data_IF_164969459328
#
_entry.id   IF_164969459328
#
_cell.length_a   1.000
_cell.length_b   1.000
_cell.length_c   1.000
_cell.angle_alpha   90.00
_cell.angle_beta   90.00
_cell.angle_gamma   90.00
#
_symmetry.space_group_name_H-M   'P 1'
#
loop_
_entity.id
_entity.type
_entity.pdbx_description
1 polymer ?
#
# COMPACT_ATOMS: atom_id res chain seq x y z
N UNK A 1 75.47 14.34 12.88
CA UNK A 1 74.17 14.24 13.70
C UNK A 1 73.19 14.33 12.67
N UNK A 2 71.85 12.72 12.52
CA UNK A 2 71.19 13.30 11.43
C UNK A 2 71.58 12.33 9.98
N UNK A 3 71.72 11.19 9.78
CA UNK A 3 70.55 9.94 9.73
C UNK A 3 70.03 10.02 8.77
N UNK A 4 69.64 8.75 7.26
CA UNK A 4 68.93 9.28 6.48
C UNK A 4 67.22 8.31 6.82
N UNK A 5 66.46 8.68 6.07
CA UNK A 5 65.08 7.80 6.36
C UNK A 5 64.76 7.50 4.76
N UNK A 6 64.51 6.14 4.74
CA UNK A 6 63.63 4.96 4.58
C UNK A 6 62.46 5.47 4.57
N UNK A 7 61.70 5.26 3.94
CA UNK A 7 60.47 4.47 3.09
C UNK A 7 59.48 4.13 3.99
N UNK A 8 58.47 4.66 4.36
CA UNK A 8 57.47 3.97 4.85
C UNK A 8 56.60 4.12 4.50
N UNK A 9 55.60 2.93 4.02
CA UNK A 9 54.14 3.12 3.31
C UNK A 9 53.38 3.56 4.49
N UNK A 10 52.47 4.87 3.29
CA UNK A 10 51.26 4.83 3.85
C UNK A 10 50.30 4.09 3.67
N UNK A 11 49.90 3.26 4.05
CA UNK A 11 48.43 2.30 4.30
C UNK A 11 47.63 3.21 3.64
N UNK A 12 46.71 3.52 2.39
CA UNK A 12 45.49 4.03 2.61
C UNK A 12 44.49 2.93 2.87
N UNK A 13 43.54 3.88 3.91
CA UNK A 13 42.73 3.21 4.66
C UNK A 13 41.86 2.85 3.08
N UNK A 14 40.93 1.96 2.31
CA UNK A 14 39.99 2.33 1.51
C UNK A 14 38.41 2.88 1.85
N UNK A 15 38.65 3.92 1.79
CA UNK A 15 37.62 4.94 1.83
C UNK A 15 36.39 4.67 0.93
N UNK A 16 35.13 4.31 1.30
CA UNK A 16 33.72 5.03 0.49
C UNK A 16 33.75 4.73 -0.92
N UNK A 17 33.24 3.38 -1.52
CA UNK A 17 32.75 2.69 -2.91
C UNK A 17 31.15 2.71 -2.41
N UNK A 18 30.99 2.82 -1.22
CA UNK A 18 29.47 2.38 -1.14
C UNK A 18 28.62 3.73 -1.01
N UNK A 19 28.01 3.87 -2.19
CA UNK A 19 26.72 4.10 -2.32
C UNK A 19 27.08 5.22 -3.93
N UNK A 20 26.28 4.07 -5.30
CA UNK A 20 26.57 4.60 -6.50
C UNK A 20 25.23 5.45 -6.64
N UNK A 21 23.89 4.37 -5.75
CA UNK A 21 22.65 4.76 -6.05
C UNK A 21 21.91 4.97 -4.79
N UNK A 22 21.83 6.09 -3.78
CA UNK A 22 20.85 6.36 -3.27
C UNK A 22 19.28 5.91 -3.75
N UNK A 23 18.58 5.12 -2.44
CA UNK A 23 17.22 4.36 -2.67
C UNK A 23 16.79 6.01 -3.14
N UNK A 24 15.19 5.66 -3.97
CA UNK A 24 14.46 7.31 -4.54
C UNK A 24 13.85 7.60 -2.85
N UNK A 25 13.23 8.65 -2.63
CA UNK A 25 12.61 9.12 -1.90
C UNK A 25 10.98 8.98 -2.80
N UNK A 26 10.13 8.90 -1.80
CA UNK A 26 8.88 8.80 -2.50
C UNK A 26 8.27 9.76 -3.21
N UNK A 27 8.83 11.25 -2.85
CA UNK A 27 8.27 12.76 -3.42
C UNK A 27 8.97 12.76 -5.04
N UNK A 28 10.53 12.40 -4.88
CA UNK A 28 11.40 11.50 -6.01
C UNK A 28 10.62 11.15 -7.12
N UNK A 29 9.76 9.77 -6.81
CA UNK A 29 8.93 9.02 -7.28
C UNK A 29 7.71 9.21 -7.62
N UNK A 30 6.67 10.44 -7.07
CA UNK A 30 5.59 11.10 -7.13
C UNK A 30 6.35 11.72 -8.22
N UNK A 31 7.65 12.75 -8.43
CA UNK A 31 7.52 13.77 -9.35
C UNK A 31 7.89 13.23 -11.14
N UNK A 32 8.92 11.76 -11.00
CA UNK A 32 8.84 11.50 -11.79
C UNK A 32 7.76 10.49 -12.46
N UNK A 33 7.16 10.20 -11.78
CA UNK A 33 5.78 9.67 -12.49
C UNK A 33 4.44 10.31 -12.75
N UNK A 34 4.82 12.00 -12.16
CA UNK A 34 3.94 13.08 -12.53
C UNK A 34 4.40 13.95 -14.08
N UNK A 35 5.64 13.70 -13.96
CA UNK A 35 6.49 14.07 -15.44
C UNK A 35 6.24 13.21 -16.75
N UNK A 36 6.21 12.00 -16.61
CA UNK A 36 6.17 10.87 -17.52
C UNK A 36 4.71 10.94 -18.09
N UNK A 37 3.71 11.28 -17.23
CA UNK A 37 2.41 11.44 -17.16
C UNK A 37 1.91 12.50 -17.95
N UNK A 38 2.70 13.61 -17.72
CA UNK A 38 2.34 14.80 -18.49
C UNK A 38 3.26 14.83 -19.79
N UNK A 39 4.43 14.19 -19.95
CA UNK A 39 5.09 13.94 -21.75
C UNK A 39 4.45 13.09 -21.97
N UNK A 40 3.33 11.63 -21.35
CA UNK A 40 2.16 10.95 -22.20
C UNK A 40 1.18 12.07 -22.78
N UNK A 41 0.70 12.54 -22.19
CA UNK A 41 -0.61 13.43 -22.32
C UNK A 41 -0.37 14.49 -23.52
N UNK A 42 1.03 15.49 -23.64
CA UNK A 42 1.94 16.17 -24.43
C UNK A 42 1.81 15.63 -25.96
N UNK A 43 2.47 14.03 -25.89
CA UNK A 43 2.65 13.56 -27.34
C UNK A 43 1.01 12.86 -27.96
N UNK A 44 0.10 13.38 -27.02
CA UNK A 44 -1.25 13.13 -27.91
C UNK A 44 -2.06 14.42 -28.44
N UNK A 45 -1.13 15.37 -27.61
CA UNK A 45 -1.35 16.94 -28.27
C UNK A 45 -2.68 17.07 -26.63
N UNK A 46 -2.75 16.52 -26.03
CA UNK A 46 -3.63 16.71 -24.72
C UNK A 46 -5.07 16.43 -25.30
N UNK A 47 -5.48 15.93 -26.58
CA UNK A 47 -7.33 15.57 -27.05
C UNK A 47 -7.27 14.07 -26.82
N UNK A 48 -8.11 13.94 -26.38
CA UNK A 48 -8.87 12.67 -26.09
C UNK A 48 -8.40 11.42 -25.47
N UNK A 49 -7.47 11.88 -24.55
CA UNK A 49 -6.39 11.21 -23.38
C UNK A 49 -7.22 10.97 -22.10
N UNK A 50 -6.95 9.71 -21.24
CA UNK A 50 -7.21 9.88 -20.15
C UNK A 50 -6.09 9.79 -19.60
N UNK A 51 -6.55 10.77 -18.55
CA UNK A 51 -5.08 11.27 -17.70
C UNK A 51 -4.87 10.25 -16.46
N UNK A 52 -6.28 9.75 -16.18
CA UNK A 52 -5.95 8.70 -15.36
C UNK A 52 -5.00 6.92 -15.96
N UNK A 53 -5.23 6.93 -17.24
CA UNK A 53 -4.75 6.46 -18.26
C UNK A 53 -2.97 6.39 -18.20
N UNK A 54 -2.41 7.78 -18.54
CA UNK A 54 -1.15 8.52 -18.74
C UNK A 54 -0.58 8.40 -17.75
N UNK A 55 -0.83 8.49 -16.58
CA UNK A 55 -0.61 8.15 -15.24
C UNK A 55 -0.18 6.72 -14.99
N UNK A 56 -1.18 5.87 -15.09
CA UNK A 56 -0.52 4.53 -14.68
C UNK A 56 0.09 4.01 -15.59
N UNK A 57 0.33 4.12 -16.83
CA UNK A 57 1.60 3.55 -18.02
C UNK A 57 2.83 4.90 -17.11
N UNK A 58 2.63 5.66 -16.60
CA UNK A 58 3.81 6.33 -16.28
C UNK A 58 4.42 5.72 -15.09
N UNK A 59 3.34 5.42 -13.99
CA UNK A 59 3.79 4.42 -12.82
C UNK A 59 4.12 3.13 -13.20
N UNK A 60 4.08 2.44 -14.01
CA UNK A 60 4.42 1.16 -14.57
C UNK A 60 5.72 1.56 -14.92
N UNK A 61 5.77 2.41 -15.72
CA UNK A 61 7.43 2.81 -16.78
C UNK A 61 8.41 3.36 -15.29
N UNK A 62 8.03 3.99 -14.80
CA UNK A 62 8.90 4.41 -13.66
C UNK A 62 9.12 3.65 -12.35
N UNK A 63 7.96 2.54 -12.76
CA UNK A 63 8.42 1.46 -11.16
C UNK A 63 9.22 0.67 -11.52
N UNK A 64 9.05 -0.03 -13.17
CA UNK A 64 9.81 -0.93 -13.68
C UNK A 64 11.31 -0.11 -14.30
N UNK A 65 11.29 0.83 -14.39
CA UNK A 65 12.69 1.49 -14.95
C UNK A 65 13.46 1.42 -13.04
N UNK A 66 13.09 2.25 -11.55
CA UNK A 66 13.48 2.30 -10.61
C UNK A 66 13.91 0.44 -10.07
N UNK A 67 12.97 -0.36 -10.10
CA UNK A 67 13.44 -1.80 -10.28
C UNK A 67 14.34 -2.07 -10.57
N UNK A 68 14.36 -1.80 -12.00
CA UNK A 68 15.73 -2.12 -12.79
C UNK A 68 17.04 -2.15 -12.59
N UNK A 69 17.08 -0.62 -11.87
CA UNK A 69 18.17 0.01 -11.14
C UNK A 69 18.48 -0.15 -9.49
N UNK A 70 17.75 -1.15 -9.04
CA UNK A 70 17.40 -1.39 -7.80
C UNK A 70 17.10 -0.44 -6.57
N UNK A 71 16.75 0.47 -7.87
CA UNK A 71 16.77 2.12 -6.73
C UNK A 71 15.19 2.22 -6.12
N UNK A 72 14.22 0.91 -6.25
CA UNK A 72 13.07 0.93 -5.86
C UNK A 72 13.00 -0.13 -5.28
N UNK A 73 13.94 -0.42 -4.23
CA UNK A 73 13.20 -1.18 -3.37
C UNK A 73 12.13 -1.07 -2.52
N UNK A 74 11.04 -2.34 -2.19
CA UNK A 74 10.20 -2.30 -1.75
C UNK A 74 10.56 -2.47 -0.15
N UNK A 75 10.13 -1.63 0.67
CA UNK A 75 10.35 -1.78 1.99
C UNK A 75 10.17 -3.25 2.70
N UNK A 76 11.25 -3.94 2.99
CA UNK A 76 11.39 -4.87 3.45
C UNK A 76 10.60 -5.01 4.71
N UNK A 77 10.16 -6.55 5.14
CA UNK A 77 9.83 -6.76 6.92
C UNK A 77 10.41 -5.66 7.42
N UNK A 78 11.96 -6.45 7.70
CA UNK A 78 12.39 -5.99 8.84
C UNK A 78 12.58 -4.48 8.74
N UNK A 79 12.63 -3.59 7.37
CA UNK A 79 12.59 -2.25 7.50
C UNK A 79 11.66 -1.24 8.31
N UNK A 80 10.31 -2.11 7.97
CA UNK A 80 8.82 -1.95 8.33
C UNK A 80 8.62 -1.58 9.67
N UNK A 81 9.18 -3.17 10.32
CA UNK A 81 9.38 -3.59 11.77
C UNK A 81 10.17 -2.44 12.12
N UNK A 82 11.45 -1.75 12.14
CA UNK A 82 12.29 -0.70 12.51
C UNK A 82 11.46 0.19 12.55
N UNK A 83 10.94 0.87 11.49
CA UNK A 83 9.98 2.18 11.66
C UNK A 83 9.04 2.22 12.40
N UNK A 84 8.48 1.32 12.18
CA UNK A 84 7.33 1.31 13.13
C UNK A 84 7.42 1.25 14.88
N UNK A 85 8.76 0.37 15.28
CA UNK A 85 9.10 -0.14 16.49
C UNK A 85 9.42 1.21 17.03
N UNK A 86 10.29 2.24 16.24
CA UNK A 86 11.15 3.61 16.31
C UNK A 86 9.86 4.90 16.72
N UNK A 87 8.72 4.78 16.04
CA UNK A 87 7.67 5.44 16.32
C UNK A 87 7.27 5.37 17.63
N UNK A 88 7.12 4.30 18.31
CA UNK A 88 6.30 3.66 19.42
C UNK A 88 7.19 4.45 20.56
N UNK A 89 8.37 4.77 20.74
CA UNK A 89 8.82 5.61 21.81
C UNK A 89 8.97 7.52 21.86
N UNK A 90 7.72 7.80 20.58
CA UNK A 90 7.57 8.98 20.82
C UNK A 90 6.30 10.00 21.07
N UNK A 91 5.95 10.85 21.10
CA UNK A 91 4.80 11.35 21.50
C UNK A 91 3.30 10.57 21.08
N UNK A 92 2.52 9.66 22.21
CA UNK A 92 1.76 9.07 21.55
C UNK A 92 0.59 9.59 20.31
N UNK A 93 0.26 11.07 20.61
CA UNK A 93 -0.76 11.98 20.16
C UNK A 93 0.26 11.94 18.67
N UNK A 94 0.94 11.88 18.24
CA UNK A 94 1.94 11.36 16.66
C UNK A 94 1.70 10.02 16.17
N UNK A 95 1.55 9.18 17.10
CA UNK A 95 2.08 7.62 17.09
C UNK A 95 1.29 7.41 15.20
N UNK A 96 -0.13 7.44 15.67
CA UNK A 96 -1.19 6.99 14.70
C UNK A 96 -0.82 7.45 13.23
N UNK A 97 -0.39 8.76 13.13
CA UNK A 97 -0.64 9.25 11.83
C UNK A 97 0.98 8.79 11.28
N UNK A 98 2.35 8.65 11.63
CA UNK A 98 3.31 7.87 11.23
C UNK A 98 3.39 7.03 11.32
N UNK A 99 2.56 5.96 12.10
CA UNK A 99 2.82 4.58 11.66
C UNK A 99 1.29 4.76 10.28
N UNK A 100 0.55 5.36 10.19
CA UNK A 100 0.15 5.11 9.11
C UNK A 100 0.77 6.03 7.85
N UNK A 101 1.35 6.73 7.81
CA UNK A 101 2.23 6.81 6.46
C UNK A 101 3.59 6.31 6.33
N UNK A 102 4.02 5.51 6.91
CA UNK A 102 4.81 4.00 6.83
C UNK A 102 4.48 3.46 6.07
N UNK A 103 2.69 2.72 6.91
CA UNK A 103 2.00 2.16 6.06
C UNK A 103 1.69 2.02 4.76
N UNK A 104 0.96 3.55 4.46
CA UNK A 104 1.20 3.60 3.10
C UNK A 104 2.23 3.61 2.16
N UNK A 105 3.35 4.22 2.66
CA UNK A 105 4.42 4.64 1.88
C UNK A 105 5.10 2.74 1.59
N UNK A 106 5.35 1.97 2.90
CA UNK A 106 4.95 0.51 2.03
C UNK A 106 4.31 -0.11 0.97
N UNK A 107 2.67 0.20 1.01
CA UNK A 107 1.88 -0.50 0.57
C UNK A 107 1.90 0.11 -1.03
N UNK A 108 2.30 1.12 -1.33
CA UNK A 108 2.64 2.29 -2.55
C UNK A 108 3.82 1.88 -2.86
N UNK A 109 4.94 1.24 -2.48
CA UNK A 109 6.27 1.32 -3.20
C UNK A 109 6.28 0.17 -3.84
N UNK A 110 5.66 -0.95 -4.14
CA UNK A 110 5.64 -1.71 -5.45
C UNK A 110 4.05 -2.32 -5.55
N UNK A 111 4.08 -3.32 -6.28
CA UNK A 111 3.16 -4.12 -6.62
C UNK A 111 2.21 -4.07 -5.66
N UNK A 112 0.84 -4.21 -5.22
CA UNK A 112 -0.02 -4.41 -4.31
C UNK A 112 -0.88 -5.64 -4.66
N UNK A 113 -0.80 -6.17 -3.75
CA UNK A 113 -1.22 -8.11 -3.86
C UNK A 113 -1.60 -8.04 -2.29
N UNK A 114 -2.32 -9.13 -2.33
CA UNK A 114 -2.75 -9.35 -0.89
C UNK A 114 -1.63 -10.34 -0.12
N UNK A 115 -0.31 -11.02 -0.93
CA UNK A 115 0.90 -11.22 0.04
C UNK A 115 1.47 -10.06 0.52
N UNK A 116 1.46 -8.72 0.13
CA UNK A 116 2.25 -7.78 0.36
C UNK A 116 1.26 -7.06 1.13
N UNK A 117 0.17 -6.89 0.98
CA UNK A 117 -0.47 -6.47 2.47
C UNK A 117 -0.73 -7.45 3.39
N UNK A 118 -0.44 -9.09 3.20
CA UNK A 118 -0.37 -9.63 4.55
C UNK A 118 1.38 -9.47 5.11
N UNK A 119 1.95 -9.30 4.50
CA UNK A 119 3.68 -9.31 4.97
C UNK A 119 3.79 -7.55 5.84
N UNK A 120 2.91 -6.15 5.27
CA UNK A 120 3.25 -4.70 5.40
C UNK A 120 2.93 -5.17 6.88
N UNK A 121 1.43 -5.94 6.66
CA UNK A 121 0.31 -5.86 8.22
C UNK A 121 1.41 -6.31 9.02
N UNK A 122 1.25 -7.37 9.06
CA UNK A 122 2.08 -8.70 9.52
C UNK A 122 3.35 -7.72 10.31
N UNK A 123 4.16 -7.02 9.91
CA UNK A 123 5.31 -6.17 9.79
C UNK A 123 5.26 -5.18 10.62
N UNK A 124 3.98 -4.14 10.20
CA UNK A 124 3.53 -2.63 10.99
C UNK A 124 3.31 -4.06 12.37
N UNK A 125 2.71 -4.42 12.73
CA UNK A 125 2.03 -5.37 14.43
C UNK A 125 2.68 -5.95 14.70
N UNK A 126 4.19 -6.38 14.06
CA UNK A 126 5.13 -6.82 14.82
C UNK A 126 5.98 -5.96 15.29
N UNK A 127 6.13 -4.60 14.78
CA UNK A 127 7.25 -3.50 14.73
C UNK A 127 6.47 -2.66 16.12
N UNK A 128 5.11 -2.56 15.80
CA UNK A 128 4.44 -1.87 17.30
C UNK A 128 4.59 -2.72 18.49
N UNK A 129 4.08 -4.47 18.51
CA UNK A 129 4.88 -4.99 19.47
C UNK A 129 5.84 -4.71 20.22
N UNK A 130 7.21 -5.00 19.38
CA UNK A 130 8.42 -4.84 19.60
C UNK A 130 8.73 -3.70 20.06
N UNK A 131 7.75 -2.70 19.43
CA UNK A 131 8.45 -1.12 20.29
C UNK A 131 7.50 -0.64 21.51
N UNK A 132 6.00 -1.58 21.75
CA UNK A 132 5.32 -1.12 22.84
C UNK A 132 6.42 -1.85 24.03
N UNK A 133 6.87 -3.37 23.88
CA UNK A 133 7.31 -3.82 25.06
C UNK A 133 7.99 -3.35 26.40
N UNK A 134 9.14 -2.63 25.82
CA UNK A 134 10.03 -1.91 26.68
C UNK A 134 9.40 -0.78 27.77
N UNK A 135 8.27 -0.25 26.56
CA UNK A 135 7.34 0.72 27.71
C UNK A 135 6.59 0.00 28.99
N UNK A 136 6.48 -0.79 29.04
CA UNK A 136 5.79 -1.94 30.13
C UNK A 136 4.01 -0.93 30.04
N UNK A 137 3.82 -0.44 31.34
CA UNK A 137 2.40 -0.11 31.28
C UNK A 137 1.87 0.97 30.31
N UNK A 138 2.90 1.77 29.95
CA UNK A 138 2.78 2.58 28.73
C UNK A 138 2.41 2.00 27.34
N UNK A 139 2.85 0.73 27.44
CA UNK A 139 3.10 0.51 25.71
C UNK A 139 1.47 -0.37 25.41
N UNK A 140 0.51 -0.37 26.12
CA UNK A 140 -0.70 -0.23 26.14
C UNK A 140 -1.09 0.67 24.71
N UNK A 141 -1.31 2.09 25.26
CA UNK A 141 -1.72 3.80 24.66
C UNK A 141 -0.63 3.47 23.19
N UNK A 142 0.35 3.24 23.44
CA UNK A 142 1.38 3.58 22.47
C UNK A 142 0.65 2.46 21.30
N UNK A 143 0.47 1.70 21.60
CA UNK A 143 0.51 -0.05 20.50
C UNK A 143 -1.33 0.55 19.99
N UNK A 144 -2.56 1.25 20.54
CA UNK A 144 -3.37 1.17 20.31
C UNK A 144 -3.36 2.07 19.73
N UNK A 145 -2.65 3.23 19.60
CA UNK A 145 -2.63 4.16 18.39
C UNK A 145 -1.60 4.36 17.23
N UNK A 146 -1.12 3.06 17.31
CA UNK A 146 -0.18 2.32 16.14
C UNK A 146 -0.98 1.43 15.13
N UNK A 147 -2.05 0.99 16.06
CA UNK A 147 -3.34 0.20 15.61
C UNK A 147 -4.20 0.86 14.89
N UNK A 148 -5.06 1.85 15.27
CA UNK A 148 -5.51 3.24 14.99
C UNK A 148 -4.39 3.44 13.24
N UNK A 149 -3.30 4.00 13.61
CA UNK A 149 -2.55 3.98 12.64
C UNK A 149 -2.81 3.51 11.23
N UNK A 150 -2.21 2.11 11.39
CA UNK A 150 -2.75 0.91 10.50
C UNK A 150 -4.05 0.52 10.11
N UNK A 151 -5.31 0.58 10.44
CA UNK A 151 -6.37 0.36 10.52
C UNK A 151 -6.89 2.00 9.61
N UNK A 152 -6.73 2.73 9.62
CA UNK A 152 -7.05 4.01 8.94
C UNK A 152 -6.48 4.27 7.49
N UNK A 153 -4.94 3.21 7.34
CA UNK A 153 -4.59 3.23 6.38
C UNK A 153 -5.09 2.09 5.71
N UNK A 154 -5.48 1.08 6.07
CA UNK A 154 -5.98 -0.10 5.57
C UNK A 154 -7.40 0.58 4.83
N UNK A 155 -7.97 1.12 5.56
CA UNK A 155 -9.73 1.97 5.45
C UNK A 155 -9.50 2.78 4.22
N UNK A 156 -8.37 3.40 3.87
CA UNK A 156 -8.08 4.44 2.86
C UNK A 156 -7.74 3.50 1.70
N UNK A 157 -6.57 2.27 1.52
CA UNK A 157 -6.40 1.86 0.62
C UNK A 157 -7.97 1.20 0.52
N UNK A 158 -8.69 0.89 1.13
CA UNK A 158 -10.38 -0.16 0.79
C UNK A 158 -11.02 0.85 -0.10
N UNK A 159 -10.51 2.20 -0.16
CA UNK A 159 -11.67 3.06 -0.39
C UNK A 159 -11.62 3.44 -1.68
N UNK A 160 -9.93 3.78 -1.60
CA UNK A 160 -8.94 4.00 -3.16
C UNK A 160 -9.46 2.56 -4.05
N UNK A 161 -9.22 1.62 -3.67
CA UNK A 161 -9.57 0.59 -4.35
C UNK A 161 -11.00 0.40 -4.79
N UNK A 162 -12.14 0.67 -4.25
CA UNK A 162 -13.19 0.50 -4.77
C UNK A 162 -13.84 1.54 -5.26
N UNK A 163 -13.19 2.94 -5.01
CA UNK A 163 -13.66 3.99 -6.27
C UNK A 163 -13.26 3.65 -7.64
N UNK A 164 -11.29 2.94 -7.85
CA UNK A 164 -11.17 2.52 -9.01
C UNK A 164 -12.52 1.69 -9.44
N UNK A 165 -12.73 0.82 -9.03
CA UNK A 165 -13.96 -0.42 -9.12
C UNK A 165 -14.77 0.06 -9.50
N UNK A 166 -15.21 1.29 -9.20
CA UNK A 166 -16.87 2.11 -9.85
C UNK A 166 -16.34 2.40 -10.72
N UNK A 167 -15.49 3.72 -11.28
CA UNK A 167 -15.35 4.15 -12.01
C UNK A 167 -15.03 2.93 -13.51
N UNK A 168 -14.13 2.18 -12.87
CA UNK A 168 -13.92 1.03 -13.94
C UNK A 168 -15.01 0.48 -14.58
N UNK A 169 -15.87 -0.22 -13.96
CA UNK A 169 -17.52 -0.03 -13.91
C UNK A 169 -18.50 1.02 -14.87
N UNK A 170 -17.75 2.06 -14.50
CA UNK A 170 -18.90 2.90 -15.29
C UNK A 170 -18.76 3.61 -16.43
N UNK A 171 -17.01 3.39 -16.92
CA UNK A 171 -16.40 4.30 -18.09
C UNK A 171 -16.89 3.09 -19.75
N UNK A 172 -16.82 1.61 -18.94
CA UNK A 172 -16.87 0.76 -20.25
C UNK A 172 -17.65 -0.87 -20.45
N UNK A 173 -17.93 -1.08 -19.47
CA UNK A 173 -18.43 -2.16 -18.64
C UNK A 173 -17.30 -3.52 -18.76
N UNK A 174 -16.05 -2.84 -18.78
CA UNK A 174 -14.89 -3.46 -18.23
C UNK A 174 -14.68 -4.74 -17.28
N UNK A 175 -15.63 -4.37 -16.66
CA UNK A 175 -15.66 -5.17 -15.41
C UNK A 175 -17.03 -5.99 -15.39
N UNK A 176 -16.63 -7.45 -15.63
CA UNK A 176 -18.16 -8.28 -15.63
C UNK A 176 -18.46 -8.24 -14.39
N UNK A 177 -19.66 -8.88 -14.24
CA UNK A 177 -20.03 -9.15 -12.79
C UNK A 177 -19.47 -9.82 -12.17
N UNK A 178 -18.49 -11.28 -12.60
CA UNK A 178 -17.78 -11.68 -11.64
C UNK A 178 -16.14 -10.94 -11.26
N UNK A 179 -15.99 -10.24 -11.83
CA UNK A 179 -14.91 -9.11 -11.23
C UNK A 179 -15.29 -8.48 -10.27
N UNK A 180 -16.47 -7.65 -10.57
CA UNK A 180 -17.12 -6.51 -9.29
C UNK A 180 -17.28 -8.08 -7.88
N UNK A 181 -17.14 -8.89 -7.84
CA UNK A 181 -17.88 -10.56 -7.07
C UNK A 181 -16.34 -10.59 -6.33
N UNK A 182 -15.36 -10.72 -7.65
CA UNK A 182 -14.10 -10.78 -6.44
C UNK A 182 -13.12 -10.19 -5.86
N UNK A 183 -13.81 -8.72 -6.54
CA UNK A 183 -13.32 -7.49 -5.58
C UNK A 183 -13.80 -7.21 -4.16
N UNK A 184 -15.01 -7.72 -4.48
CA UNK A 184 -15.78 -8.00 -2.94
C UNK A 184 -15.52 -8.58 -2.05
N UNK A 185 -14.91 -9.95 -2.62
CA UNK A 185 -14.63 -11.12 -1.89
C UNK A 185 -12.85 -10.50 -1.30
N UNK A 186 -12.26 -9.69 -1.93
CA UNK A 186 -11.28 -9.71 -1.77
C UNK A 186 -11.17 -8.39 -0.53
N UNK A 187 -11.92 -7.31 -0.31
CA UNK A 187 -12.69 -6.87 0.21
C UNK A 187 -12.46 -7.19 1.66
N UNK A 188 -13.58 -8.36 1.17
CA UNK A 188 -14.11 -9.04 3.03
C UNK A 188 -12.68 -9.43 3.54
N UNK A 189 -11.89 -10.12 2.69
CA UNK A 189 -10.33 -10.76 3.02
C UNK A 189 -9.66 -9.80 4.24
N UNK A 190 -9.86 -8.65 3.49
CA UNK A 190 -8.82 -7.47 4.04
C UNK A 190 -9.23 -7.30 5.57
N UNK A 191 -9.97 -7.21 6.06
CA UNK A 191 -10.97 -7.34 7.38
C UNK A 191 -10.21 -8.75 7.70
N UNK A 192 -10.77 -9.64 7.55
CA UNK A 192 -10.45 -11.44 7.90
C UNK A 192 -8.70 -10.99 8.48
N UNK A 193 -7.89 -11.09 7.26
CA UNK A 193 -6.55 -10.73 7.60
C UNK A 193 -5.94 -9.85 9.06
N UNK A 194 -7.05 -8.90 9.30
CA UNK A 194 -6.22 -8.08 10.11
C UNK A 194 -6.47 -8.67 11.08
N UNK A 195 -7.85 -8.87 11.16
CA UNK A 195 -8.25 -9.07 13.05
C UNK A 195 -7.31 -10.64 13.12
N UNK A 196 -7.07 -11.80 12.11
CA UNK A 196 -6.06 -12.33 12.37
C UNK A 196 -4.98 -11.98 12.68
N UNK A 197 -4.21 -11.13 12.21
CA UNK A 197 -3.05 -10.46 12.63
C UNK A 197 -2.87 -9.92 13.86
N UNK A 198 -4.23 -9.41 14.46
CA UNK A 198 -4.08 -8.81 15.83
C UNK A 198 -4.53 -10.13 17.04
N UNK A 199 -4.98 -11.17 16.71
CA UNK A 199 -5.22 -12.20 17.27
C UNK A 199 -3.85 -12.89 17.46
N UNK A 200 -2.71 -13.55 16.41
CA UNK A 200 -1.60 -14.07 16.46
C UNK A 200 -0.90 -13.02 16.90
N UNK A 201 -0.29 -11.73 17.05
CA UNK A 201 0.11 -10.79 17.87
C UNK A 201 -0.46 -10.90 18.95
N UNK A 202 -1.72 -11.16 19.88
CA UNK A 202 -1.85 -11.05 21.32
C UNK A 202 -1.44 -12.44 21.50
N UNK A 203 -1.76 -14.15 21.09
CA UNK A 203 -1.11 -14.64 21.31
C UNK A 203 0.20 -14.70 21.36
N UNK A 204 1.23 -14.32 20.96
CA UNK A 204 2.56 -14.02 21.02
C UNK A 204 3.01 -13.24 21.46
N UNK A 205 1.97 -12.22 22.34
CA UNK A 205 2.70 -11.28 24.03
C UNK A 205 1.98 -11.46 25.10
N UNK A 206 2.61 -10.70 25.79
CA UNK A 206 2.40 -11.18 27.52
C UNK A 206 1.93 -9.96 28.43
N UNK A 207 1.06 -9.86 29.22
CA UNK A 207 0.95 -9.06 30.06
C UNK A 207 0.08 -7.81 29.33
N UNK A 208 0.24 -6.53 29.50
CA UNK A 208 -0.59 -5.45 29.29
C UNK A 208 -0.70 -5.26 27.26
N UNK A 209 0.52 -6.01 26.76
CA UNK A 209 -0.04 -5.58 25.26
C UNK A 209 -0.32 -7.38 24.72
N UNK A 210 -0.61 -8.46 25.27
CA UNK A 210 -1.51 -9.18 25.18
C UNK A 210 -3.31 -9.04 25.47
N UNK A 211 -2.98 -8.15 26.33
CA UNK A 211 -4.24 -7.99 26.78
C UNK A 211 -4.85 -6.44 25.99
N UNK A 212 -4.00 -5.48 25.58
CA UNK A 212 -4.20 -4.89 24.46
C UNK A 212 -4.94 -5.07 22.96
N UNK A 213 -3.86 -6.16 22.76
CA UNK A 213 -4.23 -6.87 21.21
C UNK A 213 -5.02 -7.56 21.00
N UNK A 214 -6.03 -8.44 22.66
CA UNK A 214 -7.03 -9.18 22.46
C UNK A 214 -8.03 -7.93 22.30
N UNK A 215 -8.13 -6.71 23.52
CA UNK A 215 -8.99 -5.67 23.18
C UNK A 215 -9.81 -4.95 21.98
N UNK A 216 -8.47 -4.89 20.78
CA UNK A 216 -8.39 -4.50 19.88
C UNK A 216 -8.75 -5.35 18.57
N UNK A 217 -8.47 -6.79 18.91
CA UNK A 217 -9.26 -7.53 17.79
C UNK A 217 -10.85 -7.52 17.71
N UNK A 218 -11.01 -8.43 19.51
CA UNK A 218 -13.03 -8.27 19.62
C UNK A 218 -13.77 -6.76 19.24
N UNK A 219 -12.48 -5.45 18.96
CA UNK A 219 -13.31 -4.03 18.33
C UNK A 219 -12.92 -4.35 16.53
N UNK A 220 -11.79 -4.91 15.84
CA UNK A 220 -11.83 -5.53 14.87
C UNK A 220 -13.28 -6.33 14.35
N UNK A 221 -13.32 -7.53 14.58
CA UNK A 221 -14.36 -7.99 14.58
C UNK A 221 -15.76 -7.25 14.86
N UNK A 222 -15.99 -6.37 15.50
CA UNK A 222 -17.61 -5.91 15.54
C UNK A 222 -17.91 -4.90 14.57
N UNK A 223 -17.00 -4.78 13.84
CA UNK A 223 -17.48 -3.69 12.40
C UNK A 223 -16.77 -2.23 13.26
N UNK A 224 -16.46 -2.46 14.34
CA UNK A 224 -16.19 -1.15 15.06
C UNK A 224 -14.74 -0.14 14.69
N UNK A 225 -14.03 -0.52 13.95
CA UNK A 225 -12.47 -0.82 13.56
C UNK A 225 -13.21 0.48 11.78
N UNK A 226 -12.27 1.20 11.56
CA UNK A 226 -12.47 1.93 10.11
C UNK A 226 -12.16 1.39 9.06
N UNK A 227 -11.32 0.17 9.03
CA UNK A 227 -11.52 -0.50 7.90
C UNK A 227 -12.80 -1.22 7.79
N UNK A 228 -13.35 -1.88 8.95
CA UNK A 228 -14.69 -2.63 9.05
C UNK A 228 -15.57 -1.74 8.62
N UNK A 229 -15.86 -0.47 8.91
CA UNK A 229 -17.01 -0.03 8.37
C UNK A 229 -16.41 0.33 7.06
N UNK A 230 -15.53 1.06 6.61
CA UNK A 230 -15.22 1.02 5.28
C UNK A 230 -15.47 -0.02 4.03
N UNK A 231 -14.66 -1.66 4.59
CA UNK A 231 -15.08 -2.35 3.80
C UNK A 231 -16.71 -2.50 3.50
N UNK A 232 -17.39 -2.82 4.96
CA UNK A 232 -19.02 -2.48 4.84
C UNK A 232 -19.49 -1.83 3.72
N UNK A 233 -19.14 -0.50 3.78
CA UNK A 233 -19.64 0.60 2.85
C UNK A 233 -19.08 -0.03 1.51
N UNK A 234 -18.09 -0.50 1.23
CA UNK A 234 -17.64 -0.60 -0.20
C UNK A 234 -18.39 -1.96 -0.36
N UNK A 235 -18.66 -2.94 0.45
CA UNK A 235 -19.78 -4.39 0.20
C UNK A 235 -21.34 -3.91 -0.57
N UNK A 236 -21.28 -2.99 0.47
CA UNK A 236 -22.73 -2.29 0.29
C UNK A 236 -22.92 -2.08 -1.71
N UNK A 237 -21.75 -1.01 -1.86
CA UNK A 237 -21.86 -0.29 -3.16
C UNK A 237 -21.97 -1.31 -4.22
N UNK A 238 -20.86 -2.21 -4.22
CA UNK A 238 -20.35 -3.32 -5.26
C UNK A 238 -21.57 -3.90 -5.17
N UNK A 239 -22.36 -4.27 -4.07
CA UNK A 239 -23.37 -5.43 -4.45
C UNK A 239 -24.67 -4.66 -4.98
N UNK A 240 -24.38 -3.36 -4.53
CA UNK A 240 -25.41 -2.05 -5.71
C UNK A 240 -25.18 -2.18 -6.75
N UNK A 241 -24.01 -2.39 -7.38
CA UNK A 241 -23.60 -2.50 -8.84
C UNK A 241 -23.82 -3.23 -9.84
N UNK A 242 -23.60 -4.49 -9.00
CA UNK A 242 -23.59 -5.88 -9.12
C UNK A 242 -25.20 -6.04 -9.97
N UNK A 243 -26.17 -5.71 -8.92
CA UNK A 243 -27.72 -5.39 -8.61
C UNK A 243 -27.88 -4.56 -10.14
N UNK A 244 -27.62 -2.96 -10.15
CA UNK A 244 -27.95 -2.29 -10.90
C UNK A 244 -27.87 -2.27 -12.10
N UNK A 245 -26.07 -2.86 -12.57
CA UNK A 245 -26.19 -3.34 -13.60
C UNK A 245 -26.68 -4.33 -14.83
N UNK A 246 -28.21 -4.37 -14.41
CA UNK A 246 -28.91 -4.56 -15.58
C UNK A 246 -30.23 -3.92 -16.18
N UNK A 247 -30.15 -2.48 -15.64
CA UNK A 247 -31.30 -1.12 -15.60
C UNK A 247 -30.39 0.15 -16.47
N UNK A 248 -29.58 0.67 -16.35
CA UNK A 248 -29.02 1.63 -16.50
C UNK A 248 -28.46 2.11 -18.30
N UNK A 249 -28.43 1.04 -19.13
CA UNK A 249 -27.47 1.05 -19.92
C UNK A 249 -27.99 1.57 -20.70
N UNK A 250 -29.12 2.59 -21.00
CA UNK A 250 -30.20 3.13 -22.15
C UNK A 250 -30.04 4.40 -22.11
N UNK A 251 -29.85 5.11 -21.32
CA UNK A 251 -29.69 6.88 -21.35
C UNK A 251 -29.24 7.69 -20.34
N UNK A 252 -28.03 7.83 -20.20
CA UNK A 252 -27.09 9.23 -19.86
C UNK A 252 -25.79 9.04 -20.03
N UNK A 253 -25.49 8.63 -21.34
CA UNK A 253 -24.04 9.75 -21.69
C UNK A 253 -24.42 10.46 -22.11
N UNK A 254 -24.08 11.31 -20.91
CA UNK A 254 -23.52 13.24 -21.36
C UNK A 254 -23.72 13.69 -19.35
N UNK A 255 -22.39 14.19 -19.69
CA UNK A 255 -21.93 15.25 -18.44
C UNK A 255 -22.10 14.88 -16.86
N UNK A 256 -20.46 14.12 -17.18
CA UNK A 256 -19.93 14.64 -15.60
C UNK A 256 -18.34 15.20 -15.85
N UNK A 257 -17.72 16.12 -16.27
CA UNK A 257 -16.62 16.42 -15.88
C UNK A 257 -16.24 17.01 -14.41
N UNK A 258 -15.38 16.12 -13.24
CA UNK A 258 -15.00 16.31 -12.54
C UNK A 258 -13.60 15.55 -12.50
N UNK A 259 -12.59 16.44 -12.46
CA UNK A 259 -10.83 16.38 -12.53
C UNK A 259 -9.93 15.43 -11.29
N UNK A 260 -10.98 15.51 -10.17
CA UNK A 260 -10.23 15.13 -9.13
C UNK A 260 -10.31 13.37 -8.46
N UNK A 261 -11.27 12.90 -9.33
CA UNK A 261 -11.64 11.19 -8.85
C UNK A 261 -10.72 10.70 -9.73
N UNK A 262 -10.18 11.27 -10.99
CA UNK A 262 -9.75 9.98 -11.95
C UNK A 262 -7.97 9.87 -11.51
N UNK A 263 -7.79 10.46 -10.40
CA UNK A 263 -6.48 10.66 -10.07
C UNK A 263 -6.54 9.05 -8.65
N UNK A 264 -7.54 9.18 -7.92
CA UNK A 264 -7.76 7.70 -7.18
C UNK A 264 -7.94 6.49 -7.62
N UNK A 265 -8.40 6.91 -9.65
CA UNK A 265 -9.19 5.53 -9.81
C UNK A 265 -7.74 5.20 -10.80
N UNK A 266 -6.97 5.91 -11.25
CA UNK A 266 -5.58 5.24 -11.95
C UNK A 266 -4.77 3.99 -10.51
N UNK A 267 -4.48 4.73 -9.37
CA UNK A 267 -4.15 4.06 -8.46
C UNK A 267 -5.00 2.47 -8.26
N UNK A 268 -6.36 2.38 -8.67
CA UNK A 268 -6.51 0.65 -8.29
C UNK A 268 -7.02 0.49 -9.54
N UNK A 269 -6.84 0.99 -10.59
CA UNK A 269 -6.73 0.39 -12.08
C UNK A 269 -5.36 -0.72 -12.25
N UNK A 270 -4.16 0.00 -11.99
CA UNK A 270 -3.01 -0.69 -11.46
C UNK A 270 -3.18 -2.19 -10.57
N UNK A 271 -3.65 -1.71 -9.64
CA UNK A 271 -4.01 -2.70 -8.88
C UNK A 271 -4.78 -4.05 -9.59
N UNK A 272 -5.79 -3.40 -10.38
CA UNK A 272 -6.48 -4.53 -10.90
C UNK A 272 -5.81 -5.40 -12.50
N UNK A 273 -5.08 -4.60 -13.05
CA UNK A 273 -4.75 -4.79 -14.54
C UNK A 273 -3.35 -5.87 -13.86
N UNK A 274 -2.49 -5.77 -12.96
CA UNK A 274 -1.70 -6.59 -12.30
C UNK A 274 -2.37 -7.96 -12.02
N UNK A 275 -3.92 -8.20 -11.33
CA UNK A 275 -4.61 -8.91 -10.97
C UNK A 275 -5.24 -9.99 -12.33
N UNK A 276 -5.20 -9.48 -13.07
CA UNK A 276 -6.01 -9.91 -14.64
C UNK A 276 -4.60 -10.39 -15.54
N UNK A 277 -3.53 -9.51 -15.18
CA UNK A 277 -2.56 -10.27 -15.97
C UNK A 277 -2.09 -11.84 -15.18
N UNK A 278 -2.65 -11.78 -14.16
CA UNK A 278 -2.27 -13.13 -13.04
C UNK A 278 -2.83 -14.57 -13.59
N UNK A 279 -4.23 -13.89 -13.76
CA UNK A 279 -5.68 -14.51 -14.11
C UNK A 279 -5.62 -15.04 -16.16
N UNK A 280 -4.97 -14.60 -16.62
CA UNK A 280 -4.54 -14.93 -17.70
C UNK A 280 -3.64 -15.99 -18.48
N UNK A 281 -2.07 -15.58 -17.05
CA UNK A 281 -0.69 -16.86 -17.09
C UNK A 281 -1.13 -18.22 -17.05
N UNK A 282 -2.58 -18.61 -16.81
CA UNK A 282 -2.84 -19.71 -15.99
C UNK A 282 -3.17 -21.07 -17.07
N UNK A 283 -3.04 -20.84 -18.11
CA UNK A 283 -3.81 -21.25 -19.63
C UNK A 283 -2.87 -21.85 -20.52
N UNK A 284 -1.42 -21.57 -20.25
CA UNK A 284 -0.33 -22.16 -21.63
C UNK A 284 0.54 -22.85 -21.29
N UNK A 285 0.09 -24.00 -19.89
CA UNK A 285 1.38 -24.93 -20.05
C UNK A 285 0.12 -26.21 -19.50
N UNK A 286 -0.45 -26.61 -20.87
CA UNK A 286 -1.38 -28.08 -21.30
C UNK A 286 -0.66 -27.90 -22.64
N UNK A 287 0.48 -28.19 -23.34
CA UNK A 287 0.29 -29.00 -24.11
C UNK A 287 2.03 -29.46 -24.43
N UNK A 288 2.91 -29.87 -24.15
CA UNK A 288 3.84 -30.32 -24.36
C UNK A 288 4.58 -31.63 -23.94
#
# INVERSE_FOLDING_TARGET
MAKAKSTSARTATPGSIAQENPPLTAEERYRMIAEAAYFRAEKRGFLGGNVAEDWLEAEAEIDRMLREQGRLPSMTPEEIEQRVQGTLATDPAVIAAQVRAITLDALTRGHLDTDALRRVTAAVVKGAREGAAPLGEHGGQALKEAMRGLDEALAGAAEAAQLAIQEAAGRTGEFSRQGLKQAADDLATLQTLFVETLQDAAQSAKGVVQATFTELAEHARSSSSALGQRVKIALDQLTQAVTSGARDQAKKGTEVLRHEAALLAGLAAGLLQGIAARLGSKDTDKDA
#
